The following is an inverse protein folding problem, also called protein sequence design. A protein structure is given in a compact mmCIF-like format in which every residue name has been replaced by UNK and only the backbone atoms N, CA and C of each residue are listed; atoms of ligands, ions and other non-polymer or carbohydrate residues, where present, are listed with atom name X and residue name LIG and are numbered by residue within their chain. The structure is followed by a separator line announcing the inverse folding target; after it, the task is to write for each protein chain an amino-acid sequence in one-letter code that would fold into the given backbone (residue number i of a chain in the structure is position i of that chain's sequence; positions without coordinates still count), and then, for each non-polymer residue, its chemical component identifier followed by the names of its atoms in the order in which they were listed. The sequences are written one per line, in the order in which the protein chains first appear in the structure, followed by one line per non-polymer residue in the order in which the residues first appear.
data_IF_540140917707
#
_entry.id   IF_540140917707
#
_cell.length_a   1.000
_cell.length_b   1.000
_cell.length_c   1.000
_cell.angle_alpha   90.00
_cell.angle_beta   90.00
_cell.angle_gamma   90.00
#
_symmetry.space_group_name_H-M   'P 1'
#
loop_
_entity.id
_entity.type
_entity.pdbx_description
1 polymer ?
#
# COMPACT_ATOMS: atom_id res chain seq x y z
N UNK A 1 32.34 -17.40 21.18
CA UNK A 1 32.12 -17.07 19.87
C UNK A 1 30.68 -17.08 19.37
N UNK A 2 29.79 -16.59 18.76
CA UNK A 2 28.19 -16.91 18.30
C UNK A 2 28.59 -16.99 16.65
N UNK A 3 27.83 -17.96 16.34
CA UNK A 3 27.51 -18.10 15.12
C UNK A 3 26.01 -17.23 14.59
N UNK A 4 26.06 -16.50 13.70
CA UNK A 4 24.72 -16.13 13.48
C UNK A 4 24.39 -16.23 11.80
N UNK A 5 23.16 -17.13 12.16
CA UNK A 5 22.92 -17.09 10.32
C UNK A 5 21.54 -16.00 10.04
N UNK A 6 21.89 -15.72 9.07
CA UNK A 6 20.55 -14.42 8.09
C UNK A 6 20.03 -15.26 7.30
N UNK A 7 19.02 -15.64 7.34
CA UNK A 7 17.83 -16.02 6.06
C UNK A 7 17.57 -14.86 5.13
N UNK A 8 17.92 -14.69 4.55
CA UNK A 8 17.28 -13.25 3.12
C UNK A 8 16.75 -14.11 2.09
N UNK A 9 15.42 -13.85 1.79
CA UNK A 9 14.24 -13.92 0.79
C UNK A 9 14.86 -14.42 -0.37
N UNK A 10 15.92 -13.67 -0.89
CA UNK A 10 16.34 -13.33 -2.68
C UNK A 10 17.95 -14.34 -2.32
N UNK A 11 18.47 -14.69 -1.49
CA UNK A 11 20.31 -14.49 -1.80
C UNK A 11 20.48 -15.76 -0.68
N UNK A 12 19.42 -16.60 0.06
CA UNK A 12 19.76 -17.47 0.77
C UNK A 12 20.05 -17.54 2.01
N UNK A 13 20.90 -17.96 2.88
CA UNK A 13 21.49 -17.89 4.19
C UNK A 13 22.43 -17.26 4.18
N UNK A 14 22.88 -16.54 4.79
CA UNK A 14 24.51 -15.63 5.00
C UNK A 14 24.75 -16.05 6.75
N UNK A 15 25.86 -16.68 6.57
CA UNK A 15 26.59 -17.05 7.95
C UNK A 15 27.39 -16.28 8.62
N UNK A 16 27.47 -15.17 9.93
CA UNK A 16 28.43 -14.93 10.54
C UNK A 16 28.88 -15.00 11.98
N UNK A 17 30.32 -15.26 12.54
CA UNK A 17 30.90 -15.93 13.34
C UNK A 17 31.73 -14.50 13.84
N UNK A 18 31.12 -14.15 15.20
CA UNK A 18 31.17 -12.80 16.00
C UNK A 18 31.64 -13.15 17.48
N UNK A 19 32.77 -12.34 17.74
CA UNK A 19 32.91 -12.38 19.59
C UNK A 19 31.93 -12.11 20.14
N UNK A 20 31.61 -12.94 21.43
CA UNK A 20 29.90 -13.27 22.12
C UNK A 20 30.09 -11.03 22.57
N UNK A 21 30.96 -10.94 23.48
CA UNK A 21 31.28 -9.75 23.87
C UNK A 21 30.69 -8.32 23.00
N UNK A 22 31.21 -8.28 21.28
CA UNK A 22 30.79 -7.39 20.48
C UNK A 22 29.59 -7.78 19.88
N UNK A 23 28.71 -9.14 20.32
CA UNK A 23 27.56 -8.75 19.78
C UNK A 23 26.38 -9.04 20.57
N UNK A 24 25.41 -7.52 20.37
CA UNK A 24 24.26 -7.20 21.06
C UNK A 24 22.77 -7.83 19.69
N UNK A 25 22.19 -8.87 20.29
CA UNK A 25 21.08 -9.39 19.61
C UNK A 25 19.31 -8.42 20.16
N UNK A 26 19.07 -7.65 19.49
CA UNK A 26 18.02 -7.04 19.30
C UNK A 26 16.68 -7.59 18.86
N UNK A 27 15.93 -8.40 19.20
CA UNK A 27 14.71 -9.12 18.35
C UNK A 27 13.72 -8.58 19.11
N UNK A 28 12.75 -8.24 17.77
CA UNK A 28 11.06 -7.87 18.13
C UNK A 28 10.43 -8.90 18.76
N UNK A 29 9.89 -8.73 19.51
CA UNK A 29 8.65 -9.45 20.53
C UNK A 29 7.83 -10.21 19.25
N UNK A 30 8.16 -11.85 19.10
CA UNK A 30 6.98 -12.24 18.27
C UNK A 30 5.79 -12.16 18.81
N UNK A 31 4.71 -11.25 18.24
CA UNK A 31 2.99 -11.19 18.55
C UNK A 31 2.69 -12.13 17.78
N UNK A 32 1.83 -13.02 18.46
CA UNK A 32 1.24 -14.14 17.30
C UNK A 32 0.01 -13.32 17.28
N UNK A 33 -0.51 -13.66 15.68
CA UNK A 33 -1.70 -13.28 15.19
C UNK A 33 -2.73 -13.65 15.74
N UNK A 34 -3.80 -12.80 16.01
CA UNK A 34 -4.99 -12.60 16.95
C UNK A 34 -6.51 -13.55 15.86
N UNK A 35 -6.14 -14.03 14.79
CA UNK A 35 -6.86 -14.40 13.78
C UNK A 35 -5.88 -14.94 12.43
N UNK A 36 -7.14 -15.06 11.31
CA UNK A 36 -6.23 -14.94 10.14
C UNK A 36 -6.55 -13.76 9.28
N UNK A 37 -5.93 -13.29 8.43
CA UNK A 37 -6.07 -12.14 7.51
C UNK A 37 -7.87 -11.93 7.44
N UNK A 38 -8.26 -12.90 7.18
CA UNK A 38 -9.96 -12.12 6.63
C UNK A 38 -10.70 -11.91 8.06
N UNK A 39 -10.36 -12.81 9.20
CA UNK A 39 -10.92 -11.68 10.52
C UNK A 39 -10.33 -10.92 10.94
N UNK A 40 -9.37 -10.48 10.57
CA UNK A 40 -8.87 -9.59 11.09
C UNK A 40 -9.06 -8.33 10.33
N UNK A 41 -9.36 -8.35 8.77
CA UNK A 41 -9.85 -7.47 8.03
C UNK A 41 -11.43 -7.22 8.39
N UNK A 42 -12.67 -8.35 8.34
CA UNK A 42 -13.59 -8.64 8.84
C UNK A 42 -13.58 -7.46 9.91
N UNK A 43 -12.79 -7.68 11.06
CA UNK A 43 -13.07 -6.94 12.63
C UNK A 43 -12.58 -5.41 11.73
N UNK A 44 -11.32 -4.98 11.23
CA UNK A 44 -11.09 -3.45 10.96
C UNK A 44 -12.30 -3.01 10.37
N UNK A 45 -13.55 -3.51 9.24
CA UNK A 45 -14.14 -3.25 8.05
C UNK A 45 -15.40 -2.89 9.51
N UNK A 46 -15.83 -3.93 10.25
CA UNK A 46 -16.84 -4.04 10.77
C UNK A 46 -16.69 -2.52 12.09
N UNK A 47 -15.47 -2.41 12.26
CA UNK A 47 -15.14 -0.87 13.29
C UNK A 47 -14.05 -0.40 13.26
N UNK A 48 -14.02 0.49 11.82
CA UNK A 48 -13.09 1.23 11.02
C UNK A 48 -13.13 2.19 11.94
N UNK A 49 -11.24 2.96 11.94
CA UNK A 49 -10.76 4.01 12.68
C UNK A 49 -10.93 5.41 11.85
N UNK A 50 -11.39 5.99 12.26
CA UNK A 50 -11.92 7.63 11.85
C UNK A 50 -12.43 7.45 10.48
N UNK A 51 -13.73 6.53 10.06
CA UNK A 51 -14.39 6.56 8.64
C UNK A 51 -15.76 5.31 9.40
N UNK A 52 -16.78 5.35 8.24
CA UNK A 52 -17.63 4.93 8.28
C UNK A 52 -17.33 3.33 8.04
N UNK A 53 -18.36 2.65 8.43
CA UNK A 53 -18.43 1.50 7.83
C UNK A 53 -17.87 0.92 6.40
N UNK A 54 -17.50 0.32 5.39
CA UNK A 54 -16.95 -0.02 4.04
C UNK A 54 -18.48 0.42 3.27
N UNK A 55 -19.66 -0.40 4.42
CA UNK A 55 -20.79 -0.24 3.44
C UNK A 55 -21.84 1.13 3.23
N UNK A 56 -21.41 1.62 4.14
CA UNK A 56 -22.02 2.98 4.32
C UNK A 56 -21.18 4.12 3.37
N UNK A 57 -20.11 4.12 3.09
CA UNK A 57 -19.17 4.92 2.20
C UNK A 57 -19.63 4.49 0.82
N UNK A 58 -19.90 3.41 0.20
CA UNK A 58 -20.34 2.93 -1.19
C UNK A 58 -21.37 3.31 -1.63
N UNK A 59 -21.82 3.65 -3.02
CA UNK A 59 -22.95 3.60 -3.51
C UNK A 59 -22.60 2.66 -4.86
N UNK A 60 -24.26 1.90 -4.71
CA UNK A 60 -24.54 1.05 -5.49
C UNK A 60 -24.28 1.30 -7.15
N UNK A 61 -22.88 0.43 -8.00
CA UNK A 61 -22.52 0.72 -9.06
C UNK A 61 -21.57 1.78 -8.82
N UNK A 62 -20.50 2.32 -8.04
CA UNK A 62 -19.29 3.36 -7.38
C UNK A 62 -18.46 2.21 -8.98
N UNK A 63 -17.24 3.17 -9.36
CA UNK A 63 -16.55 2.88 -9.83
C UNK A 63 -15.32 3.02 -8.94
N UNK A 64 -15.03 1.59 -8.28
CA UNK A 64 -13.98 1.37 -7.34
C UNK A 64 -12.16 0.75 -7.44
N UNK A 65 -11.46 1.83 -7.00
CA UNK A 65 -9.97 1.53 -7.37
C UNK A 65 -9.16 0.93 -6.13
N UNK A 66 -9.58 -0.81 -6.42
CA UNK A 66 -8.60 -1.68 -5.10
C UNK A 66 -7.23 -1.60 -5.51
N UNK A 67 -6.34 -0.92 -4.92
CA UNK A 67 -5.57 -0.80 -4.93
C UNK A 67 -4.40 -1.29 -3.79
N UNK A 68 -3.43 -2.33 -4.30
CA UNK A 68 -2.48 -3.51 -3.52
C UNK A 68 -1.00 -3.09 -3.25
N UNK A 69 -0.36 -3.35 -2.80
CA UNK A 69 1.04 -2.56 -2.23
C UNK A 69 1.91 -4.51 -2.84
N UNK A 70 3.07 -4.44 -3.43
CA UNK A 70 4.19 -5.15 -3.78
C UNK A 70 4.16 -6.26 -2.63
N UNK A 71 4.36 -5.63 -1.55
CA UNK A 71 4.18 -6.62 -0.51
C UNK A 71 2.96 -7.45 -0.09
N UNK A 72 1.69 -7.18 -0.50
CA UNK A 72 0.85 -7.77 -0.30
C UNK A 72 -0.16 -8.54 -1.19
N UNK A 73 0.32 -8.30 -2.17
CA UNK A 73 0.28 -9.21 -3.51
C UNK A 73 -0.30 -10.36 -3.23
N UNK A 74 0.20 -11.12 -2.46
CA UNK A 74 0.76 -12.72 -2.10
C UNK A 74 -0.20 -13.20 -1.05
N UNK A 75 -0.51 -11.83 0.33
CA UNK A 75 -1.35 -12.63 0.84
C UNK A 75 -2.49 -11.92 0.31
N UNK A 76 -3.23 -10.89 -0.47
CA UNK A 76 -4.32 -11.09 -1.24
C UNK A 76 -4.73 -12.10 -2.25
N UNK A 77 -4.20 -12.82 -2.47
CA UNK A 77 -4.09 -13.80 -3.63
C UNK A 77 -3.95 -15.34 -2.65
N UNK A 78 -3.27 -15.58 -1.45
CA UNK A 78 -3.28 -16.80 -0.93
C UNK A 78 -3.92 -16.90 0.14
N UNK A 79 -4.36 -15.96 0.74
CA UNK A 79 -5.08 -16.46 1.94
C UNK A 79 -6.58 -15.60 2.23
N UNK A 80 -7.14 -15.86 0.76
CA UNK A 80 -8.71 -15.64 0.68
C UNK A 80 -9.07 -14.11 0.77
N UNK A 81 -8.31 -13.18 1.18
CA UNK A 81 -8.38 -12.07 1.40
C UNK A 81 -8.91 -11.05 -0.02
N UNK A 82 -8.49 -11.57 -1.11
CA UNK A 82 -9.53 -10.60 -1.92
C UNK A 82 -10.33 -11.16 -2.55
N UNK A 83 -10.63 -12.39 -2.44
CA UNK A 83 -11.99 -12.51 -2.93
C UNK A 83 -13.31 -12.54 -1.92
N UNK A 84 -12.41 -12.36 -0.30
CA UNK A 84 -13.25 -11.79 0.91
C UNK A 84 -14.08 -10.21 0.43
N UNK A 85 -12.61 -9.20 0.43
CA UNK A 85 -12.70 -7.66 -0.28
C UNK A 85 -13.93 -7.93 -1.60
N UNK A 86 -13.67 -8.58 -2.56
CA UNK A 86 -14.42 -8.30 -3.59
C UNK A 86 -16.02 -8.74 -2.97
N UNK A 87 -16.19 -9.87 -2.30
CA UNK A 87 -17.42 -10.34 -2.09
C UNK A 87 -18.19 -9.61 -0.98
N UNK A 88 -17.09 -8.65 -0.38
CA UNK A 88 -17.65 -7.48 0.36
C UNK A 88 -18.34 -6.09 -0.37
N UNK A 89 -17.85 -5.65 -1.76
CA UNK A 89 -18.00 -4.98 -2.14
C UNK A 89 -19.26 -5.33 -3.45
N UNK A 90 -18.97 -6.51 -3.88
CA UNK A 90 -20.56 -7.10 -4.24
C UNK A 90 -21.86 -7.04 -3.50
N UNK A 91 -21.68 -7.72 -1.91
CA UNK A 91 -22.64 -7.21 -1.20
C UNK A 91 -23.30 -5.78 -1.02
N UNK A 92 -22.26 -4.88 -1.00
CA UNK A 92 -22.61 -3.35 -0.98
C UNK A 92 -23.05 -2.48 -2.50
N UNK A 93 -23.32 -3.60 -3.49
CA UNK A 93 -24.24 -3.46 -4.45
C UNK A 93 -22.47 -2.39 -5.74
N UNK A 94 -21.73 -3.13 -5.79
CA UNK A 94 -20.55 -3.12 -6.76
C UNK A 94 -20.34 -4.06 -7.16
N UNK A 95 -20.59 -4.02 -8.30
CA UNK A 95 -19.97 -5.55 -9.37
C UNK A 95 -18.72 -6.04 -9.48
N UNK A 96 -18.60 -6.58 -10.12
CA UNK A 96 -16.82 -7.34 -10.49
C UNK A 96 -16.21 -6.29 -11.48
N UNK A 97 -17.42 -5.61 -12.77
CA UNK A 97 -16.76 -4.95 -13.70
C UNK A 97 -16.60 -3.74 -13.30
N UNK A 98 -17.06 -3.43 -12.06
CA UNK A 98 -16.96 -1.41 -11.74
C UNK A 98 -15.64 -1.70 -10.52
N UNK A 99 -15.02 -3.02 -10.58
CA UNK A 99 -13.64 -3.13 -9.52
C UNK A 99 -12.32 -2.96 -10.29
N UNK A 100 -11.62 -2.08 -10.44
CA UNK A 100 -9.99 -2.24 -10.92
C UNK A 100 -9.40 -2.52 -9.69
N UNK A 101 -8.35 -3.61 -9.88
CA UNK A 101 -7.85 -3.99 -8.74
C UNK A 101 -6.01 -3.21 -9.67
N UNK A 102 -5.46 -2.28 -8.85
CA UNK A 102 -4.23 -1.64 -9.29
C UNK A 102 -3.14 -2.67 -8.29
N UNK A 103 -2.15 -2.65 -8.76
CA UNK A 103 -0.91 -3.34 -8.36
C UNK A 103 0.02 -1.69 -7.97
N UNK A 104 -0.06 -1.42 -6.98
CA UNK A 104 0.56 -0.40 -6.81
C UNK A 104 2.17 -0.28 -6.42
N UNK A 105 2.71 -0.42 -6.86
CA UNK A 105 4.33 -0.94 -6.65
C UNK A 105 5.45 0.42 -6.76
N UNK A 106 4.74 1.70 -7.36
CA UNK A 106 5.32 2.90 -6.95
C UNK A 106 6.60 2.38 -8.49
N UNK A 107 7.66 3.47 -7.76
CA UNK A 107 9.25 3.15 -8.94
C UNK A 107 9.50 1.28 -8.67
N UNK A 108 9.07 0.77 -8.44
CA UNK A 108 9.92 -0.20 -7.89
C UNK A 108 9.91 -1.66 -8.92
N UNK A 109 9.03 -1.65 -9.81
CA UNK A 109 8.50 -2.79 -10.86
C UNK A 109 8.55 -4.10 -10.24
N UNK A 110 7.25 -4.34 -10.38
CA UNK A 110 7.41 -6.12 -9.61
C UNK A 110 6.94 -6.78 -10.73
N UNK A 111 7.70 -7.48 -11.79
CA UNK A 111 7.51 -8.59 -12.51
C UNK A 111 6.66 -9.61 -11.72
N UNK A 112 5.97 -10.13 -12.73
CA UNK A 112 4.76 -11.40 -11.77
C UNK A 112 4.12 -10.80 -10.85
N UNK A 113 3.91 -10.07 -10.38
CA UNK A 113 2.39 -9.65 -9.28
C UNK A 113 1.19 -10.19 -9.44
N UNK A 114 0.92 -10.61 -11.01
CA UNK A 114 -0.78 -10.97 -11.23
C UNK A 114 -0.46 -12.25 -10.92
N UNK A 115 0.86 -12.95 -10.73
CA UNK A 115 0.71 -14.24 -10.86
C UNK A 115 0.44 -15.24 -9.32
N UNK A 116 1.09 -13.98 -8.55
CA UNK A 116 0.98 -13.77 -7.18
C UNK A 116 -0.19 -13.62 -6.29
N UNK A 117 -0.60 -12.58 -6.80
CA UNK A 117 -2.41 -11.77 -6.84
C UNK A 117 -3.27 -13.38 -6.97
N UNK A 118 -2.79 -13.93 -7.81
CA UNK A 118 -3.96 -15.12 -8.44
C UNK A 118 -4.76 -15.34 -9.32
N UNK A 119 -5.36 -16.11 -10.38
CA UNK A 119 -5.79 -15.92 -11.35
C UNK A 119 -6.95 -16.23 -11.06
N UNK A 120 -7.71 -16.73 -10.08
CA UNK A 120 -8.99 -15.93 -9.15
C UNK A 120 -9.35 -15.27 -8.87
N UNK A 121 -8.50 -14.27 -8.32
CA UNK A 121 -8.84 -12.66 -8.15
C UNK A 121 -8.72 -11.45 -9.50
N UNK A 122 -7.55 -11.73 -10.59
CA UNK A 122 -7.21 -11.21 -11.75
C UNK A 122 -8.33 -11.52 -12.68
N UNK A 123 -8.95 -12.64 -12.80
CA UNK A 123 -10.06 -13.01 -14.01
C UNK A 123 -11.41 -12.51 -13.81
N UNK A 124 -11.89 -12.10 -11.97
CA UNK A 124 -13.05 -11.70 -11.95
C UNK A 124 -12.96 -9.94 -12.22
N UNK A 125 -12.23 -9.21 -12.00
CA UNK A 125 -11.78 -7.70 -11.95
C UNK A 125 -11.12 -7.12 -13.01
N UNK A 126 -10.90 -5.99 -13.54
CA UNK A 126 -9.95 -5.52 -14.62
C UNK A 126 -8.43 -5.49 -13.57
N UNK A 127 -7.44 -5.75 -13.88
CA UNK A 127 -6.14 -5.96 -13.13
C UNK A 127 -5.16 -4.80 -14.14
N UNK A 128 -4.77 -4.17 -13.18
CA UNK A 128 -4.01 -2.75 -13.67
C UNK A 128 -2.26 -2.65 -12.84
N UNK A 129 -1.60 -3.20 -13.92
CA UNK A 129 0.17 -2.73 -13.58
C UNK A 129 0.12 -1.42 -13.32
N UNK A 130 0.71 -0.69 -12.17
CA UNK A 130 0.93 0.47 -12.21
C UNK A 130 2.29 1.04 -13.02
N UNK A 131 2.34 1.89 -13.72
CA UNK A 131 3.75 2.34 -14.59
C UNK A 131 3.98 3.26 -14.42
N UNK A 132 4.75 4.57 -13.37
CA UNK A 132 5.14 5.49 -12.92
C UNK A 132 5.65 6.55 -14.23
N UNK A 133 6.30 5.46 -14.82
CA UNK A 133 7.16 6.26 -16.32
C UNK A 133 5.74 6.61 -17.66
N UNK A 134 4.94 5.64 -17.25
CA UNK A 134 3.97 6.28 -18.22
C UNK A 134 2.81 7.21 -18.27
N UNK A 135 3.45 8.23 -18.99
CA UNK A 135 2.62 9.51 -18.85
C UNK A 135 1.03 9.83 -18.99
N UNK A 136 1.12 8.57 -20.29
CA UNK A 136 -0.50 8.09 -21.00
C UNK A 136 -1.43 7.57 -20.17
N UNK A 137 -0.78 7.37 -18.56
CA UNK A 137 -1.52 6.37 -17.79
C UNK A 137 -1.75 7.22 -16.61
N UNK A 138 -1.25 8.59 -16.54
CA UNK A 138 -1.82 9.52 -15.63
C UNK A 138 -2.56 10.26 -15.97
N UNK A 139 -3.17 10.86 -14.44
CA UNK A 139 -4.13 12.26 -14.47
C UNK A 139 -3.67 13.00 -13.19
N UNK A 140 -3.95 14.36 -13.60
CA UNK A 140 -3.38 15.31 -12.17
C UNK A 140 -4.45 15.49 -11.92
N UNK A 141 -4.64 15.56 -10.12
CA UNK A 141 -5.48 15.29 -9.07
C UNK A 141 -5.13 16.33 -8.49
N UNK A 142 -4.32 17.41 -8.71
CA UNK A 142 -3.86 18.50 -7.85
C UNK A 142 -2.65 18.98 -7.48
N UNK A 143 -2.16 19.75 -6.63
CA UNK A 143 -1.50 20.32 -5.93
C UNK A 143 -1.08 20.35 -4.45
N UNK A 144 -0.18 19.31 -3.68
CA UNK A 144 -0.23 19.53 -2.39
C UNK A 144 0.00 20.54 -1.59
N UNK A 145 -0.49 20.88 -0.19
CA UNK A 145 -0.02 22.49 0.20
C UNK A 145 1.80 22.64 0.55
N UNK A 146 2.54 21.46 0.31
CA UNK A 146 4.06 21.39 -0.16
C UNK A 146 4.44 21.62 -1.37
N UNK A 147 3.51 22.45 -2.34
CA UNK A 147 3.88 22.29 -3.64
C UNK A 147 4.31 21.48 -4.29
N UNK A 148 3.90 19.81 -4.04
CA UNK A 148 4.19 19.12 -5.00
C UNK A 148 2.48 18.44 -5.71
N UNK A 149 3.26 18.69 -7.40
CA UNK A 149 2.02 18.56 -8.30
C UNK A 149 1.57 17.12 -7.88
N UNK A 150 0.39 16.36 -7.66
CA UNK A 150 -0.02 15.32 -8.02
C UNK A 150 -0.53 14.45 -9.03
N UNK A 151 0.18 13.81 -9.86
CA UNK A 151 -0.10 12.96 -10.57
C UNK A 151 0.08 11.12 -10.51
N UNK A 152 -1.37 10.96 -10.52
CA UNK A 152 -1.80 9.75 -10.65
C UNK A 152 -2.15 8.66 -11.27
N UNK A 153 -2.41 7.33 -11.27
CA UNK A 153 -2.87 6.27 -12.57
C UNK A 153 -4.22 7.09 -12.34
N UNK A 154 -4.31 7.00 -13.27
CA UNK A 154 -6.37 7.27 -14.67
C UNK A 154 -6.80 6.70 -13.79
N UNK A 155 -6.55 5.57 -13.11
CA UNK A 155 -8.06 4.48 -12.70
C UNK A 155 -8.11 4.91 -11.30
N UNK A 156 -7.22 5.75 -10.59
CA UNK A 156 -7.60 6.19 -9.34
C UNK A 156 -8.08 7.25 -9.48
N UNK A 157 -7.93 8.43 -10.39
CA UNK A 157 -8.22 9.78 -10.19
C UNK A 157 -9.79 9.79 -11.11
N UNK A 158 -9.98 8.73 -11.82
CA UNK A 158 -11.38 8.26 -12.30
C UNK A 158 -12.46 7.41 -11.02
N UNK A 159 -12.15 6.99 -10.41
CA UNK A 159 -12.75 6.11 -9.66
C UNK A 159 -13.67 6.74 -8.48
N UNK A 160 -14.87 6.25 -8.11
CA UNK A 160 -15.55 7.11 -7.55
C UNK A 160 -15.45 6.80 -5.55
N UNK A 161 -14.75 5.63 -5.52
CA UNK A 161 -14.16 4.80 -4.50
C UNK A 161 -12.77 4.29 -4.34
N UNK A 162 -11.77 4.99 -3.62
CA UNK A 162 -10.37 4.66 -3.60
C UNK A 162 -10.05 3.94 -2.09
N UNK A 163 -9.97 2.92 -2.50
CA UNK A 163 -9.29 2.13 -0.89
C UNK A 163 -8.04 1.02 -1.55
N UNK A 164 -7.14 0.90 -0.13
CA UNK A 164 -6.00 -0.09 -0.53
C UNK A 164 -6.07 -1.04 0.46
N UNK A 165 -5.22 -1.74 0.32
CA UNK A 165 -4.81 -2.97 1.17
C UNK A 165 -3.03 -2.64 0.93
N UNK A 166 -2.38 -2.81 2.40
CA UNK A 166 -0.93 -2.76 2.53
C UNK A 166 -0.36 -2.51 4.15
N UNK A 167 0.86 -2.97 4.06
CA UNK A 167 1.03 -2.95 5.53
C UNK A 167 1.66 -1.55 6.07
N UNK A 168 1.45 -0.96 7.32
CA UNK A 168 2.30 0.02 8.33
C UNK A 168 3.66 -0.53 8.79
N UNK A 169 4.85 -0.18 8.74
CA UNK A 169 5.97 -0.47 8.73
C UNK A 169 7.06 0.85 8.91
N UNK A 170 7.28 0.70 9.93
CA UNK A 170 8.81 1.78 9.73
C UNK A 170 9.50 2.18 8.39
N UNK A 171 10.09 3.18 7.96
CA UNK A 171 10.43 3.81 6.97
C UNK A 171 12.13 4.57 7.23
N UNK A 172 12.67 4.83 5.68
CA UNK A 172 13.53 6.07 6.41
C UNK A 172 13.17 7.41 6.05
N UNK A 173 12.03 7.63 5.79
CA UNK A 173 11.13 8.56 6.13
C UNK A 173 9.63 9.01 6.95
N UNK A 174 10.19 7.93 7.95
CA UNK A 174 8.96 7.97 8.93
C UNK A 174 8.21 6.19 9.02
N UNK A 175 7.32 6.26 8.32
CA UNK A 175 6.66 5.17 8.12
C UNK A 175 5.90 4.79 6.83
N UNK A 176 5.97 3.85 6.31
CA UNK A 176 5.62 2.96 4.99
C UNK A 176 3.72 2.70 5.73
N UNK A 177 2.84 2.99 4.53
CA UNK A 177 1.12 2.78 4.83
C UNK A 177 0.74 4.38 4.89
N UNK A 178 -0.95 4.08 5.06
CA UNK A 178 -1.72 5.17 4.65
C UNK A 178 -1.95 5.32 3.08
N UNK A 179 -1.00 6.79 3.13
CA UNK A 179 -1.27 7.46 1.86
C UNK A 179 0.32 7.13 1.25
N UNK A 180 0.85 6.03 1.70
CA UNK A 180 2.17 5.74 0.88
C UNK A 180 1.71 4.82 -0.21
N UNK A 181 0.24 3.99 -0.28
CA UNK A 181 -0.45 3.10 -1.74
C UNK A 181 -0.78 4.37 -2.79
N UNK A 182 -0.84 5.38 -2.47
CA UNK A 182 -1.05 6.52 -3.20
C UNK A 182 0.23 7.12 -3.71
N UNK A 183 1.03 7.84 -3.17
CA UNK A 183 2.39 8.67 -2.90
C UNK A 183 3.51 8.04 -2.24
N UNK A 184 4.31 6.92 -3.15
CA UNK A 184 4.90 6.30 -4.23
C UNK A 184 3.92 4.95 -5.06
N UNK A 185 2.88 4.74 -4.75
CA UNK A 185 2.38 3.56 -4.91
C UNK A 185 1.87 3.51 -6.28
N UNK A 186 0.63 4.24 -6.52
CA UNK A 186 0.66 4.53 -7.97
C UNK A 186 0.96 6.11 -8.63
N UNK A 187 1.55 6.81 -7.91
CA UNK A 187 1.81 8.24 -8.77
C UNK A 187 2.99 8.24 -9.80
N UNK A 188 3.07 9.00 -10.51
CA UNK A 188 4.06 9.61 -11.58
C UNK A 188 5.42 9.67 -10.98
N UNK A 189 6.41 9.42 -11.56
CA UNK A 189 7.91 9.37 -11.07
C UNK A 189 8.15 10.69 -10.71
N UNK A 190 7.29 11.67 -11.90
CA UNK A 190 7.91 13.44 -11.32
C UNK A 190 7.07 13.67 -9.49
N UNK A 191 6.64 13.17 -9.50
CA UNK A 191 5.58 13.64 -8.38
C UNK A 191 6.07 12.77 -7.26
N UNK A 192 6.13 11.52 -7.12
CA UNK A 192 7.00 10.69 -6.41
C UNK A 192 8.87 11.28 -6.24
N UNK A 193 9.55 11.84 -7.29
CA UNK A 193 10.96 12.23 -6.78
C UNK A 193 10.72 14.23 -6.47
N UNK A 194 9.47 14.36 -6.65
CA UNK A 194 9.13 16.22 -5.88
C UNK A 194 9.13 15.59 -4.29
N UNK A 195 8.26 14.73 -4.18
CA UNK A 195 8.03 14.50 -2.69
C UNK A 195 9.19 13.55 -2.36
N UNK A 196 9.54 13.04 -2.41
CA UNK A 196 11.05 12.06 -1.83
C UNK A 196 12.40 13.02 -2.15
N UNK A 197 12.33 14.34 -2.81
CA UNK A 197 13.53 15.04 -2.41
C UNK A 197 13.38 15.90 -1.14
N UNK A 198 12.23 15.91 -0.17
CA UNK A 198 12.21 16.12 0.55
C UNK A 198 12.84 15.63 2.05
N UNK A 199 13.55 14.37 1.66
CA UNK A 199 14.14 13.18 2.52
C UNK A 199 15.41 14.35 3.19
N UNK A 200 15.57 15.00 1.86
CA UNK A 200 17.59 15.43 2.49
C UNK A 200 17.02 17.25 3.50
N UNK A 201 15.76 17.20 4.14
CA UNK A 201 15.24 17.96 4.58
C UNK A 201 15.85 17.15 6.40
N UNK A 202 16.34 18.65 7.17
CA UNK A 202 16.44 17.89 8.38
C UNK A 202 15.35 17.74 9.53
N UNK A 203 14.07 17.70 8.82
CA UNK A 203 12.84 16.96 9.91
C UNK A 203 12.54 15.95 9.48
N UNK A 204 12.96 15.53 7.90
CA UNK A 204 12.84 13.88 7.83
C UNK A 204 13.28 12.99 8.37
N UNK A 205 13.25 12.07 9.29
CA UNK A 205 13.62 10.98 10.13
C UNK A 205 12.84 9.78 10.03
N UNK A 206 13.43 8.49 10.04
CA UNK A 206 13.03 7.25 10.60
C UNK A 206 11.83 7.46 11.59
N UNK A 207 10.51 6.81 11.69
CA UNK A 207 9.90 6.66 12.47
C UNK A 207 9.12 8.28 13.29
N UNK A 208 9.20 9.06 12.39
CA UNK A 208 8.82 10.26 12.96
C UNK A 208 7.35 10.44 11.97
N UNK A 209 6.66 10.82 13.11
CA UNK A 209 4.95 10.93 12.37
C UNK A 209 4.75 12.60 12.15
N UNK A 210 3.78 13.02 12.85
CA UNK A 210 3.23 14.68 13.09
C UNK A 210 4.95 15.57 12.65
N UNK A 211 4.37 16.24 11.31
CA UNK A 211 5.79 17.27 11.72
C UNK A 211 6.85 16.91 10.57
N UNK A 212 6.90 15.59 9.95
CA UNK A 212 7.62 15.26 9.04
C UNK A 212 6.96 15.86 7.62
N UNK A 213 8.04 16.58 6.81
CA UNK A 213 7.10 17.57 5.67
C UNK A 213 7.42 16.46 4.65
N UNK A 214 7.60 14.98 4.51
CA UNK A 214 7.83 13.78 3.65
C UNK A 214 6.27 13.14 3.72
N UNK A 215 6.28 13.04 5.04
CA UNK A 215 4.77 12.40 5.31
C UNK A 215 3.73 13.08 5.50
N UNK A 216 3.46 14.23 5.70
CA UNK A 216 2.68 15.51 5.61
C UNK A 216 2.49 15.12 3.92
N UNK A 217 3.08 15.97 2.94
CA UNK A 217 3.08 15.76 1.51
C UNK A 217 2.36 14.38 1.03
N UNK A 218 2.56 13.31 1.28
CA UNK A 218 2.29 11.93 0.71
C UNK A 218 0.41 11.74 1.50
N UNK A 219 0.53 12.53 3.21
CA UNK A 219 -1.09 12.47 3.25
C UNK A 219 -2.20 13.55 2.20
N UNK A 220 -1.43 14.37 2.24
CA UNK A 220 -1.96 15.48 1.29
C UNK A 220 -2.26 14.90 0.15
N UNK A 221 -1.33 14.62 -0.56
CA UNK A 221 -1.30 13.57 -1.99
C UNK A 221 -2.37 12.62 -2.13
N UNK A 222 -2.48 11.96 -1.05
CA UNK A 222 -3.69 10.79 -0.42
C UNK A 222 -4.99 11.75 -0.51
N UNK A 223 -5.45 12.79 0.39
CA UNK A 223 -6.52 13.60 0.02
C UNK A 223 -7.38 13.67 -1.05
N UNK A 224 -6.07 14.14 -1.96
CA UNK A 224 -6.06 14.58 -3.04
C UNK A 224 -6.69 13.75 -4.15
N UNK A 225 -6.14 12.38 -3.83
CA UNK A 225 -5.98 11.17 -4.49
C UNK A 225 -8.05 10.28 -4.33
N UNK A 226 -8.46 11.08 -3.08
CA UNK A 226 -9.39 10.95 -2.41
C UNK A 226 -9.28 9.45 -1.76
N UNK A 227 -8.01 8.96 -1.38
CA UNK A 227 -8.17 7.90 -0.59
C UNK A 227 -9.01 7.31 0.87
N UNK A 228 -10.08 6.59 0.07
CA UNK A 228 -11.21 6.64 1.53
C UNK A 228 -10.78 5.95 2.71
N UNK A 229 -10.62 4.82 2.22
CA UNK A 229 -10.04 3.53 3.47
C UNK A 229 -8.76 2.85 2.73
N UNK A 230 -7.82 2.30 3.85
CA UNK A 230 -6.54 1.53 3.87
C UNK A 230 -6.43 0.51 5.09
N UNK A 231 -6.88 -0.50 4.40
CA UNK A 231 -6.59 -1.80 5.58
C UNK A 231 -5.04 -2.71 5.34
#
# INVERSE_FOLDING_TARGET
MATWTLENWSAGSMTATLADRNLKVIERPNLPATGTAVELVQRALEQPIGCPPLEDMLKPGDKVALLVTDMQDAILGQQGLGTYLLDRLNAAGVPDHRITLVHAAGMHGHPGARGKIGESLTSRVTYVEHDPMDESCLASVGMTLAGTPVWVNRVVADADFVMGVGACTPSLYGYQGGGGIILPGVAGKDTTRRNHSKIMTTRTSSCWGPGNPMREDVMDAADLARLRLKI
#
